data_IF_072624033994
#
_entry.id   IF_072624033994
#
_cell.length_a   1.000
_cell.length_b   1.000
_cell.length_c   1.000
_cell.angle_alpha   90.00
_cell.angle_beta   90.00
_cell.angle_gamma   90.00
#
_symmetry.space_group_name_H-M   'P 1'
#
loop_
_entity.id
_entity.type
_entity.pdbx_description
1 polymer ?
#
# COMPACT_ATOMS: atom_id res chain seq x y z
N UNK A 1 2.90 12.11 -8.01
CA UNK A 1 3.33 10.98 -7.94
C UNK A 1 4.59 11.85 -7.02
N UNK A 2 5.21 11.58 -5.88
CA UNK A 2 6.61 11.58 -5.17
C UNK A 2 7.67 10.02 -5.61
N UNK A 3 8.91 10.75 -5.42
CA UNK A 3 9.67 9.46 -5.00
C UNK A 3 10.16 9.71 -3.78
N UNK A 4 10.37 8.99 -3.45
CA UNK A 4 11.78 8.36 -1.84
C UNK A 4 13.09 8.19 -2.39
N UNK A 5 13.83 8.97 -1.63
CA UNK A 5 15.18 9.53 -1.75
C UNK A 5 16.21 8.27 -0.87
N UNK A 6 17.22 7.39 -1.34
CA UNK A 6 17.84 6.68 -0.56
C UNK A 6 18.37 7.14 0.67
N UNK A 7 18.06 7.01 2.21
CA UNK A 7 18.06 7.67 3.32
C UNK A 7 19.19 7.31 3.83
N UNK A 8 19.33 5.88 3.91
CA UNK A 8 20.10 4.60 4.58
C UNK A 8 19.83 3.28 3.66
N UNK A 9 21.29 2.77 4.00
CA UNK A 9 21.31 1.61 3.08
C UNK A 9 19.78 -0.11 3.83
N UNK A 10 19.52 -0.75 3.25
CA UNK A 10 19.40 -2.12 3.88
C UNK A 10 20.17 -2.75 4.99
N UNK A 11 19.90 -3.00 5.84
CA UNK A 11 20.65 -3.87 7.18
C UNK A 11 20.73 -4.95 6.60
N UNK A 12 22.28 -5.38 6.81
CA UNK A 12 22.49 -6.70 6.47
C UNK A 12 22.49 -6.92 5.15
N UNK A 13 21.97 -8.36 4.94
CA UNK A 13 21.62 -8.77 3.51
C UNK A 13 20.29 -8.57 2.65
N UNK A 14 19.56 -7.69 2.91
CA UNK A 14 18.78 -7.03 2.36
C UNK A 14 18.77 -6.56 1.22
N UNK A 15 17.98 -6.07 0.29
CA UNK A 15 18.10 -5.83 -1.39
C UNK A 15 17.13 -4.75 -1.44
N UNK A 16 16.96 -3.77 -2.56
CA UNK A 16 16.17 -3.06 -3.00
C UNK A 16 14.93 -4.62 -3.66
N UNK A 17 13.53 -3.99 -3.54
CA UNK A 17 12.42 -4.95 -4.05
C UNK A 17 12.38 -4.90 -5.36
N UNK A 18 12.58 -4.37 -5.86
CA UNK A 18 12.62 -4.30 -7.45
C UNK A 18 13.62 -5.30 -8.23
N UNK A 19 14.62 -5.28 -7.35
CA UNK A 19 15.95 -6.35 -7.83
C UNK A 19 15.88 -7.38 -7.21
N UNK A 20 15.09 -7.65 -6.61
CA UNK A 20 14.80 -9.13 -5.72
C UNK A 20 13.62 -9.39 -6.38
N UNK A 21 12.90 -9.01 -6.69
CA UNK A 21 11.89 -9.47 -8.15
C UNK A 21 12.46 -9.74 -9.36
N UNK A 22 13.72 -8.80 -9.99
CA UNK A 22 14.06 -8.98 -11.44
C UNK A 22 14.97 -10.50 -11.00
N UNK A 23 15.78 -10.61 -9.53
CA UNK A 23 16.65 -11.69 -10.08
C UNK A 23 15.84 -12.86 -10.00
N UNK A 24 14.74 -13.27 -9.03
CA UNK A 24 13.93 -13.93 -9.12
C UNK A 24 13.27 -14.22 -10.37
N UNK A 25 12.71 -13.61 -11.09
CA UNK A 25 12.17 -13.79 -12.32
C UNK A 25 13.44 -14.43 -13.79
N UNK A 26 14.27 -14.35 -13.26
CA UNK A 26 15.62 -14.47 -13.38
C UNK A 26 15.81 -16.57 -13.76
N UNK A 27 15.70 -16.76 -12.52
CA UNK A 27 15.82 -18.38 -12.55
C UNK A 27 14.48 -19.28 -12.15
N UNK A 28 13.27 -18.44 -12.31
CA UNK A 28 11.67 -18.61 -12.84
C UNK A 28 12.09 -18.75 -14.35
N UNK A 29 12.98 -18.80 -14.74
CA UNK A 29 12.69 -18.64 -16.36
C UNK A 29 11.93 -17.31 -16.95
N UNK A 30 11.45 -16.51 -16.20
CA UNK A 30 10.60 -15.24 -16.81
C UNK A 30 10.80 -14.17 -16.84
N UNK A 31 12.12 -14.01 -17.36
CA UNK A 31 13.36 -12.60 -17.09
C UNK A 31 12.82 -11.77 -17.75
N UNK A 32 12.80 -10.56 -16.62
CA UNK A 32 12.24 -9.32 -17.03
C UNK A 32 13.02 -8.29 -17.45
N UNK A 33 13.08 -7.48 -18.69
CA UNK A 33 13.91 -6.81 -19.48
C UNK A 33 14.21 -5.22 -19.38
N UNK A 34 14.54 -5.24 -17.69
CA UNK A 34 15.03 -4.17 -17.01
C UNK A 34 16.38 -4.53 -16.58
N UNK A 35 17.67 -3.92 -16.05
CA UNK A 35 18.37 -4.15 -15.15
C UNK A 35 18.60 -3.03 -14.45
N UNK A 36 18.16 -1.68 -14.86
CA UNK A 36 18.34 -0.24 -13.73
C UNK A 36 17.04 0.07 -13.60
N UNK A 37 17.52 0.15 -12.08
CA UNK A 37 16.02 1.72 -12.00
C UNK A 37 15.42 2.81 -12.49
N UNK A 38 16.62 3.04 -13.96
CA UNK A 38 15.81 4.47 -14.63
C UNK A 38 15.00 2.96 -16.12
N UNK A 39 15.48 2.16 -15.76
CA UNK A 39 14.49 1.11 -17.29
C UNK A 39 13.22 0.79 -16.58
N UNK A 40 13.19 0.66 -14.91
CA UNK A 40 12.29 0.17 -14.35
C UNK A 40 10.79 1.38 -14.32
N UNK A 41 11.79 2.72 -14.26
CA UNK A 41 10.88 3.87 -14.17
C UNK A 41 10.17 3.87 -15.31
N UNK A 42 11.18 4.14 -16.89
CA UNK A 42 10.46 4.10 -18.01
C UNK A 42 9.45 2.78 -18.28
N UNK A 43 9.72 1.92 -18.09
CA UNK A 43 8.74 0.90 -18.03
C UNK A 43 7.02 0.91 -17.25
N UNK A 44 6.98 1.89 -15.91
CA UNK A 44 6.26 2.18 -14.96
C UNK A 44 4.96 3.31 -16.14
N UNK A 45 6.13 4.42 -16.85
CA UNK A 45 5.56 5.33 -17.82
C UNK A 45 5.08 4.86 -19.01
N UNK A 46 5.39 3.48 -19.18
CA UNK A 46 4.70 3.04 -20.29
C UNK A 46 3.20 2.56 -20.28
N UNK A 47 3.21 1.74 -18.68
CA UNK A 47 2.22 1.02 -18.28
C UNK A 47 1.10 2.54 -18.07
N UNK A 48 1.63 3.52 -17.38
CA UNK A 48 0.91 3.67 -16.96
C UNK A 48 1.47 6.07 -17.15
N UNK A 49 1.13 7.00 -17.83
CA UNK A 49 1.67 7.96 -18.02
C UNK A 49 1.59 8.88 -16.85
N UNK A 50 1.37 8.75 -15.56
CA UNK A 50 0.92 9.24 -14.58
C UNK A 50 2.13 9.21 -13.79
N UNK A 51 2.88 8.10 -14.25
CA UNK A 51 4.57 8.18 -13.64
C UNK A 51 5.30 9.12 -14.10
N UNK A 52 5.21 9.44 -15.05
CA UNK A 52 6.43 10.20 -15.82
C UNK A 52 6.75 12.11 -15.36
N UNK A 53 5.16 12.91 -14.38
CA UNK A 53 5.63 13.80 -14.61
C UNK A 53 5.91 13.72 -12.30
N UNK A 54 7.09 13.27 -11.95
CA UNK A 54 7.05 13.49 -10.50
C UNK A 54 6.74 14.92 -9.81
N UNK A 55 6.40 14.98 -8.87
CA UNK A 55 5.49 15.91 -7.76
C UNK A 55 5.14 17.08 -8.34
N UNK A 56 3.99 16.81 -9.70
CA UNK A 56 3.06 17.37 -10.28
C UNK A 56 1.87 16.50 -9.80
N UNK A 57 0.69 17.51 -9.77
CA UNK A 57 -0.55 17.00 -9.68
C UNK A 57 -1.67 17.22 -10.91
N UNK A 58 -1.49 16.37 -11.51
CA UNK A 58 -2.40 16.26 -12.94
C UNK A 58 -3.77 15.85 -12.40
N UNK A 59 -4.76 16.93 -12.38
CA UNK A 59 -6.40 17.18 -12.21
C UNK A 59 -6.77 16.38 -13.66
N UNK A 60 -7.28 15.21 -13.38
CA UNK A 60 -8.30 14.01 -13.73
C UNK A 60 -9.54 13.98 -13.51
N UNK A 61 -10.48 14.51 -14.52
CA UNK A 61 -11.64 14.31 -13.97
C UNK A 61 -12.57 13.06 -14.15
N UNK A 62 -12.99 12.56 -13.29
CA UNK A 62 -13.85 11.54 -13.97
C UNK A 62 -14.55 11.34 -15.28
N UNK A 63 -13.59 10.56 -16.33
CA UNK A 63 -14.88 10.89 -17.30
C UNK A 63 -15.61 9.99 -17.03
N UNK A 64 -16.02 8.73 -16.71
CA UNK A 64 -16.83 8.08 -16.23
C UNK A 64 -18.07 8.59 -15.37
N UNK A 65 -19.45 8.77 -15.98
CA UNK A 65 -20.36 9.35 -14.99
C UNK A 65 -21.42 8.37 -15.05
N UNK A 66 -21.02 7.20 -15.07
CA UNK A 66 -22.12 5.59 -14.98
C UNK A 66 -21.72 5.33 -13.73
N UNK A 67 -23.10 4.95 -13.43
CA UNK A 67 -23.36 4.44 -11.84
C UNK A 67 -22.55 3.65 -11.53
N UNK A 68 -22.46 2.95 -10.21
CA UNK A 68 -21.46 1.67 -9.88
C UNK A 68 -22.37 0.56 -10.37
N UNK A 69 -21.80 -0.40 -10.97
CA UNK A 69 -22.20 -1.57 -12.14
C UNK A 69 -22.12 -2.72 -11.14
N UNK A 70 -22.54 -2.39 -9.73
CA UNK A 70 -22.78 -3.71 -8.67
C UNK A 70 -24.44 -4.04 -8.96
N UNK A 71 -24.46 -5.26 -8.15
CA UNK A 71 -26.03 -5.92 -8.16
C UNK A 71 -26.33 -5.39 -6.34
N UNK A 72 -27.60 -4.25 -6.48
CA UNK A 72 -27.67 -3.96 -5.22
C UNK A 72 -28.45 -5.20 -4.34
N UNK A 73 -28.87 -5.96 -4.53
CA UNK A 73 -29.24 -7.22 -4.49
C UNK A 73 -28.09 -8.40 -3.36
N UNK A 74 -26.97 -7.47 -3.59
CA UNK A 74 -26.02 -8.54 -3.00
C UNK A 74 -25.03 -7.74 -1.67
N UNK A 75 -25.69 -6.34 -2.02
CA UNK A 75 -25.60 -5.57 -0.56
C UNK A 75 -26.27 -6.68 0.79
N UNK A 76 -25.61 -6.27 1.71
CA UNK A 76 -25.32 -6.48 2.75
C UNK A 76 -26.33 -5.50 4.29
N UNK A 77 -27.28 -5.81 5.27
CA UNK A 77 -27.57 -4.88 5.80
C UNK A 77 -26.69 -4.55 7.18
N UNK A 78 -25.64 -4.82 6.76
CA UNK A 78 -24.63 -4.48 7.83
C UNK A 78 -23.87 -3.23 7.70
N UNK A 79 -23.62 -2.62 9.06
CA UNK A 79 -23.75 -1.21 9.25
C UNK A 79 -21.79 -1.31 8.75
N UNK A 80 -21.60 0.12 8.19
CA UNK A 80 -20.23 0.28 7.66
C UNK A 80 -19.15 0.39 8.75
N UNK A 81 -18.50 0.03 8.89
CA UNK A 81 -17.00 -0.34 9.96
C UNK A 81 -15.75 0.33 9.22
N UNK A 82 -15.06 0.40 10.16
CA UNK A 82 -13.79 1.21 10.18
C UNK A 82 -13.03 0.30 9.27
N UNK A 83 -12.44 0.40 8.49
CA UNK A 83 -11.30 -0.52 7.68
C UNK A 83 -10.02 -0.85 8.35
N UNK A 84 -9.46 0.49 9.24
CA UNK A 84 -8.47 0.42 10.05
C UNK A 84 -9.22 0.77 11.67
N UNK A 85 -9.50 -0.17 12.91
CA UNK A 85 -9.50 -0.17 13.70
C UNK A 85 -8.82 0.34 14.62
N UNK A 86 -7.23 0.45 14.61
CA UNK A 86 -6.33 0.49 15.41
C UNK A 86 -5.38 1.53 14.03
N UNK A 87 -5.52 2.86 14.55
CA UNK A 87 -4.51 3.72 13.54
C UNK A 87 -3.15 3.78 13.95
N UNK A 88 -2.92 3.16 14.90
CA UNK A 88 -1.38 3.20 15.74
C UNK A 88 -0.81 1.97 15.28
N UNK A 89 -1.26 1.02 14.57
CA UNK A 89 -0.86 -0.26 13.99
C UNK A 89 -1.45 -1.09 12.73
N UNK A 90 -1.49 0.02 11.81
CA UNK A 90 -2.18 0.23 10.81
C UNK A 90 -1.14 -0.84 9.69
N UNK A 91 0.03 -0.93 9.82
CA UNK A 91 1.15 -1.08 8.63
C UNK A 91 2.42 -2.33 9.75
N UNK A 92 3.25 -2.83 8.34
CA UNK A 92 4.53 -3.78 9.80
C UNK A 92 5.18 -2.89 10.60
N UNK A 93 5.40 -1.74 10.03
CA UNK A 93 6.77 -0.87 10.37
C UNK A 93 6.12 -0.13 11.87
N UNK A 94 4.68 0.59 11.77
CA UNK A 94 3.67 0.90 13.03
C UNK A 94 3.73 -0.50 14.39
N UNK A 95 3.95 -1.72 13.51
CA UNK A 95 3.34 -2.88 14.53
C UNK A 95 4.84 -3.42 15.10
N UNK A 96 5.32 -3.03 14.42
CA UNK A 96 7.11 -3.46 15.33
C UNK A 96 7.59 -2.02 15.72
N UNK A 97 6.71 -1.16 16.14
CA UNK A 97 7.70 0.18 16.87
C UNK A 97 7.04 0.36 18.37
N UNK A 98 7.63 -0.02 19.35
CA UNK A 98 7.25 -0.12 20.83
C UNK A 98 6.76 1.88 21.16
N UNK A 99 6.90 2.28 20.18
CA UNK A 99 6.37 4.18 20.27
C UNK A 99 4.93 3.79 20.04
N UNK A 100 4.77 3.15 19.07
CA UNK A 100 3.32 3.27 18.73
C UNK A 100 2.95 2.25 18.98
N UNK A 101 3.36 0.91 19.87
CA UNK A 101 2.35 0.37 20.91
C UNK A 101 1.87 0.93 21.93
N UNK A 102 2.87 1.87 22.40
CA UNK A 102 2.62 3.24 23.88
C UNK A 102 1.44 3.93 23.27
N UNK A 103 1.22 4.41 22.16
CA UNK A 103 0.02 4.83 21.61
C UNK A 103 -1.10 4.45 21.58
N UNK A 104 -1.14 2.94 20.84
CA UNK A 104 -2.02 2.23 21.42
C UNK A 104 -2.60 1.75 22.43
N UNK A 105 -1.70 1.21 23.53
CA UNK A 105 -2.18 1.59 24.98
C UNK A 105 -3.20 2.08 25.64
N UNK A 106 -2.71 3.83 25.35
CA UNK A 106 -2.89 5.02 25.93
C UNK A 106 -3.98 5.27 25.19
N UNK A 107 -4.35 5.58 23.99
CA UNK A 107 -4.98 6.10 23.21
C UNK A 107 -6.58 5.00 22.54
N UNK A 108 -6.27 4.03 22.86
CA UNK A 108 -7.29 3.48 21.76
C UNK A 108 -8.33 3.37 23.18
N UNK A 109 -9.52 3.47 22.83
CA UNK A 109 -10.56 3.33 23.65
C UNK A 109 -10.52 1.70 24.36
N UNK A 110 -10.80 1.43 25.44
CA UNK A 110 -11.32 -0.27 25.96
C UNK A 110 -11.81 -0.65 24.98
N UNK A 111 -11.77 -2.08 24.38
CA UNK A 111 -12.99 -2.63 24.02
C UNK A 111 -14.27 -2.65 24.94
N UNK A 112 -15.00 -2.21 24.51
CA UNK A 112 -16.44 -2.73 25.28
C UNK A 112 -16.12 -4.37 25.52
N UNK A 113 -15.85 -4.48 27.03
CA UNK A 113 -16.36 -6.05 26.98
C UNK A 113 -17.84 -6.39 25.86
N UNK A 114 -17.92 -7.21 25.27
CA UNK A 114 -18.64 -7.62 24.84
C UNK A 114 -19.72 -8.43 25.76
N UNK A 115 -20.82 -7.74 26.17
CA UNK A 115 -21.48 -8.15 27.53
C UNK A 115 -22.30 -9.44 26.63
N UNK A 116 -22.11 -10.84 27.26
CA UNK A 116 -22.38 -11.75 27.02
C UNK A 116 -23.62 -12.16 27.23
N UNK A 117 -24.69 -11.93 25.89
CA UNK A 117 -26.09 -11.96 25.70
C UNK A 117 -26.34 -12.80 26.58
N UNK A 118 -27.17 -12.93 27.30
CA UNK A 118 -28.28 -13.85 28.00
C UNK A 118 -29.68 -14.23 27.11
#
# INVERSE_FOLDING_TARGET
MQRGRLAVHPPGEAREDWKIIRAASEVLGARLPYDTLAAVRARLVEVNPVFARPDRLERRGCEDKSGPAGDPGSLSDAPFALPISNYWQADVVSRASETMAECARVLLPAVPERIAAE
#
